data_IF_110905752278
#
_entry.id   IF_110905752278
#
_cell.length_a   1.000
_cell.length_b   1.000
_cell.length_c   1.000
_cell.angle_alpha   90.00
_cell.angle_beta   90.00
_cell.angle_gamma   90.00
#
_symmetry.space_group_name_H-M   'P 1'
#
loop_
_entity.id
_entity.type
_entity.pdbx_description
1 polymer ?
#
# COMPACT_ATOMS: atom_id res chain seq x y z
N UNK A 1 8.58 2.97 -15.65
CA UNK A 1 7.61 2.45 -16.16
C UNK A 1 7.36 3.86 -14.66
N UNK A 2 6.29 4.45 -14.51
CA UNK A 2 5.40 5.68 -13.76
C UNK A 2 4.42 5.08 -12.85
N UNK A 3 4.70 5.30 -11.80
CA UNK A 3 3.06 4.80 -10.99
C UNK A 3 3.08 6.14 -9.49
N UNK A 4 1.72 6.11 -9.24
CA UNK A 4 1.71 6.88 -8.04
C UNK A 4 1.08 6.17 -7.31
N UNK A 5 1.90 5.93 -5.61
CA UNK A 5 1.61 4.88 -4.89
C UNK A 5 0.59 5.55 -3.95
N UNK A 6 -0.41 5.32 -3.20
CA UNK A 6 -1.11 5.16 -2.08
C UNK A 6 -1.19 5.00 -1.01
N UNK A 7 -0.96 5.25 -0.06
CA UNK A 7 -0.78 4.67 1.30
C UNK A 7 -1.43 5.46 2.07
N UNK A 8 -2.10 4.81 3.01
CA UNK A 8 -3.74 5.01 3.93
C UNK A 8 -3.38 4.03 5.20
N UNK A 9 -3.39 4.42 6.36
CA UNK A 9 -3.19 3.54 7.34
C UNK A 9 -3.76 4.38 8.68
N UNK A 10 -4.35 3.10 9.68
CA UNK A 10 -4.53 3.34 11.29
C UNK A 10 -3.38 2.99 12.19
N UNK A 11 -3.22 4.50 12.69
CA UNK A 11 -2.01 3.95 13.16
C UNK A 11 -2.33 3.36 14.78
N UNK A 12 -1.50 2.39 15.25
CA UNK A 12 -1.73 1.75 16.51
C UNK A 12 -0.61 2.41 17.72
N UNK A 13 0.65 1.86 17.35
CA UNK A 13 2.00 2.75 18.45
C UNK A 13 2.90 3.45 17.64
N UNK A 14 3.03 2.66 16.76
CA UNK A 14 4.44 3.75 15.50
C UNK A 14 3.72 4.13 14.63
N UNK A 15 3.94 4.80 14.21
CA UNK A 15 3.92 5.96 12.80
C UNK A 15 5.50 6.14 11.88
N UNK A 16 5.05 5.84 10.72
CA UNK A 16 6.24 6.26 9.84
C UNK A 16 6.81 7.68 9.50
N UNK A 17 8.22 7.56 9.90
CA UNK A 17 8.52 8.93 9.31
C UNK A 17 8.50 9.34 7.82
N UNK A 18 8.14 10.25 7.28
CA UNK A 18 7.46 10.71 6.17
C UNK A 18 8.84 10.30 5.33
N UNK A 19 10.02 11.20 5.87
CA UNK A 19 11.45 10.85 5.00
C UNK A 19 11.94 9.19 4.94
N UNK A 20 11.64 8.57 6.05
CA UNK A 20 11.86 7.39 5.90
C UNK A 20 11.25 6.49 4.75
N UNK A 21 9.86 6.73 5.31
CA UNK A 21 9.11 5.92 3.70
C UNK A 21 9.45 6.91 2.06
N UNK A 22 9.76 7.67 2.09
CA UNK A 22 9.79 8.53 1.09
C UNK A 22 11.29 7.36 0.59
N UNK A 23 12.23 7.71 1.32
CA UNK A 23 13.56 7.11 0.78
C UNK A 23 12.93 5.62 0.75
N UNK A 24 12.72 4.51 1.18
CA UNK A 24 12.35 3.63 0.87
C UNK A 24 11.77 3.42 -0.16
N UNK A 25 10.30 4.24 -0.58
CA UNK A 25 9.50 3.66 -1.85
C UNK A 25 10.71 4.03 -3.16
N UNK A 26 11.59 5.42 -2.81
CA UNK A 26 12.84 5.70 -3.78
C UNK A 26 14.05 4.69 -4.25
N UNK A 27 14.02 3.70 -3.21
CA UNK A 27 14.92 2.73 -3.62
C UNK A 27 14.14 1.42 -4.49
N UNK A 28 13.17 1.21 -4.01
CA UNK A 28 12.34 0.65 -5.45
C UNK A 28 12.17 0.89 -6.57
N UNK A 29 12.21 2.27 -6.84
CA UNK A 29 12.42 2.45 -8.30
C UNK A 29 13.85 2.69 -8.66
N UNK A 30 14.95 2.67 -8.04
CA UNK A 30 15.85 2.43 -8.44
C UNK A 30 16.37 1.07 -8.60
N UNK A 31 15.89 0.21 -8.25
CA UNK A 31 16.09 -1.45 -8.50
C UNK A 31 15.19 -1.82 -9.69
N UNK A 32 14.47 -0.60 -10.51
CA UNK A 32 13.42 -1.20 -11.07
C UNK A 32 12.35 -2.30 -11.20
N UNK A 33 12.48 -2.47 -9.96
CA UNK A 33 11.29 -3.20 -9.21
C UNK A 33 9.81 -2.62 -9.06
N UNK A 34 9.89 -1.44 -9.94
CA UNK A 34 8.27 -0.75 -9.65
C UNK A 34 7.52 -1.67 -10.31
N UNK A 35 6.83 -2.38 -10.45
CA UNK A 35 5.51 -3.08 -10.94
C UNK A 35 4.41 -3.73 -9.84
N UNK A 36 3.15 -4.38 -10.81
CA UNK A 36 2.40 -4.33 -9.65
C UNK A 36 2.50 -5.05 -8.28
N UNK A 37 3.60 -5.65 -7.84
CA UNK A 37 3.64 -6.64 -6.86
C UNK A 37 4.19 -5.63 -5.51
N UNK A 38 4.69 -4.68 -6.19
CA UNK A 38 5.20 -3.89 -4.98
C UNK A 38 4.47 -3.26 -4.42
N UNK A 39 3.01 -3.02 -4.38
CA UNK A 39 2.03 -3.00 -3.39
C UNK A 39 1.99 -3.78 -2.15
N UNK A 40 2.24 -5.03 -2.75
CA UNK A 40 1.80 -6.17 -1.74
C UNK A 40 3.58 -6.61 -1.14
N UNK A 41 4.25 -5.81 -1.65
CA UNK A 41 5.85 -5.94 -0.64
C UNK A 41 6.12 -4.51 -0.20
N UNK A 42 5.20 -3.60 -0.06
CA UNK A 42 5.08 -2.20 0.28
C UNK A 42 4.06 -2.47 1.99
N UNK A 43 3.31 -2.95 1.56
CA UNK A 43 2.40 -3.46 2.64
C UNK A 43 2.84 -4.41 3.79
N UNK A 44 3.74 -5.43 3.11
CA UNK A 44 4.07 -6.24 3.97
C UNK A 44 5.38 -5.55 4.95
N UNK A 45 6.03 -5.17 4.21
CA UNK A 45 7.13 -4.23 5.20
C UNK A 45 6.47 -3.22 5.95
N UNK A 46 5.50 -2.53 5.58
CA UNK A 46 4.88 -1.58 6.44
C UNK A 46 3.79 -2.07 7.45
N UNK A 47 3.48 -3.04 7.32
CA UNK A 47 2.87 -3.85 8.52
C UNK A 47 4.08 -4.61 9.63
N UNK A 48 5.45 -4.71 9.06
CA UNK A 48 6.37 -5.27 9.66
C UNK A 48 6.88 -4.44 10.55
N UNK A 49 7.31 -3.11 10.13
CA UNK A 49 7.37 -1.47 10.72
C UNK A 49 6.61 -1.22 12.01
N UNK A 50 5.42 -1.01 11.54
CA UNK A 50 4.15 -0.35 12.26
C UNK A 50 3.40 -0.91 13.40
N UNK A 51 3.14 -1.82 12.36
CA UNK A 51 2.22 -2.70 13.08
C UNK A 51 0.48 -1.86 13.30
N UNK A 52 0.36 -1.58 12.24
CA UNK A 52 -0.99 -0.90 11.99
C UNK A 52 -2.07 -1.19 12.52
N UNK A 53 -3.32 -0.54 12.92
CA UNK A 53 -4.54 -1.38 13.22
C UNK A 53 -4.96 -1.36 12.08
N UNK A 54 -4.90 -0.62 10.80
CA UNK A 54 -5.39 -1.18 9.50
C UNK A 54 -4.63 -0.54 8.39
N UNK A 55 -3.99 -0.89 7.35
CA UNK A 55 -3.48 -0.33 6.05
C UNK A 55 -3.77 -0.70 4.65
N UNK A 56 -3.73 0.48 3.80
CA UNK A 56 -4.12 0.09 2.97
C UNK A 56 -3.17 0.34 1.72
N UNK A 57 -2.53 0.22 0.50
CA UNK A 57 -1.47 0.51 -0.26
C UNK A 57 -2.14 -0.21 -1.72
N UNK A 58 -2.36 1.43 -2.80
CA UNK A 58 -3.14 0.99 -4.11
C UNK A 58 -2.15 1.69 -4.74
N UNK A 59 -1.60 1.63 -5.88
CA UNK A 59 -1.05 1.85 -7.36
C UNK A 59 -2.11 2.49 -8.42
N UNK A 60 -1.28 3.71 -8.83
CA UNK A 60 -2.21 3.76 -9.77
C UNK A 60 -0.71 4.03 -11.26
N UNK A 61 -0.89 2.72 -12.03
CA UNK A 61 0.44 2.73 -12.55
C UNK A 61 0.18 3.23 -14.35
N UNK A 62 0.96 3.75 -14.50
CA UNK A 62 0.48 4.79 -16.36
C UNK A 62 0.38 3.20 -17.29
N UNK A 63 -0.79 3.94 -17.99
CA UNK A 63 -1.69 2.70 -18.94
C UNK A 63 0.11 2.38 -19.80
N UNK A 64 -0.19 1.43 -20.32
CA UNK A 64 0.42 0.70 -21.31
C UNK A 64 -0.25 -0.23 -22.28
N UNK A 65 -0.33 0.11 -24.01
CA UNK A 65 -0.98 -0.54 -24.80
C UNK A 65 -2.61 -0.51 -24.38
N UNK A 66 -3.21 0.44 -23.94
CA UNK A 66 -4.31 0.91 -23.42
C UNK A 66 -5.35 0.64 -21.90
N UNK A 67 -3.99 -0.37 -21.34
CA UNK A 67 -4.21 -1.00 -20.21
C UNK A 67 -3.89 -0.38 -18.88
N UNK A 68 -4.78 0.05 -17.92
CA UNK A 68 -4.35 0.87 -16.71
C UNK A 68 -4.49 -0.22 -15.50
N UNK A 69 -3.43 -0.21 -14.92
CA UNK A 69 -3.20 -1.74 -13.53
C UNK A 69 -3.41 -0.89 -12.27
N UNK A 70 -4.44 -0.89 -11.65
CA UNK A 70 -4.55 -0.36 -10.10
C UNK A 70 -4.65 -1.38 -9.01
N UNK A 71 -3.50 -1.91 -8.77
CA UNK A 71 -3.51 -2.86 -8.04
C UNK A 71 -3.45 -2.65 -6.23
N UNK A 72 -4.42 -3.53 -5.59
CA UNK A 72 -4.79 -2.92 -4.04
C UNK A 72 -4.37 -4.38 -3.69
N UNK A 73 -3.75 -3.64 -1.87
CA UNK A 73 -3.89 -4.64 -0.94
C UNK A 73 -4.13 -3.76 0.09
N UNK A 74 -4.88 -4.89 1.09
CA UNK A 74 -5.09 -3.96 2.29
C UNK A 74 -5.01 -5.29 3.74
N UNK A 75 -4.88 -4.44 4.95
CA UNK A 75 -4.56 -5.71 6.32
C UNK A 75 -5.48 -4.43 6.89
N UNK A 76 -5.98 -5.62 7.64
CA UNK A 76 -6.52 -5.18 9.15
C UNK A 76 -6.23 -6.10 10.48
N UNK A 77 -5.95 -5.60 11.41
CA UNK A 77 -5.40 -6.19 12.66
C UNK A 77 -6.43 -7.44 13.29
N UNK A 78 -6.06 -8.84 12.92
CA UNK A 78 -6.58 -9.57 13.54
C UNK A 78 -7.46 -9.84 14.46
N UNK A 79 -8.44 -10.28 14.59
CA UNK A 79 -9.68 -10.42 16.26
C UNK A 79 -10.08 -9.16 16.38
N UNK A 80 -10.16 -8.20 15.66
CA UNK A 80 -10.35 -6.34 15.54
C UNK A 80 -11.67 -6.15 14.15
N UNK A 81 -12.04 -4.91 14.71
CA UNK A 81 -12.85 -4.32 13.71
C UNK A 81 -12.05 -4.10 12.64
N UNK A 82 -11.23 -4.23 12.52
CA UNK A 82 -9.96 -3.65 11.53
C UNK A 82 -10.26 -4.55 10.42
N UNK A 83 -10.41 -5.29 10.82
CA UNK A 83 -10.26 -7.08 9.74
C UNK A 83 -11.44 -7.05 9.32
N UNK A 84 -12.55 -7.06 9.85
CA UNK A 84 -14.03 -6.13 9.06
C UNK A 84 -14.22 -5.34 8.01
N UNK A 85 -13.39 -4.20 8.59
CA UNK A 85 -12.72 -2.96 7.33
C UNK A 85 -12.24 -3.34 6.19
N UNK A 86 -10.98 -4.20 6.64
CA UNK A 86 -10.04 -4.75 5.55
C UNK A 86 -11.21 -5.36 4.37
N UNK A 87 -12.08 -6.13 5.33
CA UNK A 87 -12.55 -7.29 3.39
C UNK A 87 -13.72 -5.90 3.20
N UNK A 88 -14.04 -5.26 3.66
CA UNK A 88 -15.21 -4.32 3.31
C UNK A 88 -14.57 -3.02 2.41
N UNK A 89 -13.64 -2.75 2.62
CA UNK A 89 -12.90 -1.80 1.27
C UNK A 89 -12.29 -2.37 0.28
N UNK A 90 -11.21 -4.15 0.53
CA UNK A 90 -11.21 -4.85 -0.54
C UNK A 90 -12.16 -4.81 -1.62
N UNK A 91 -13.63 -5.18 -1.87
CA UNK A 91 -14.54 -5.08 -2.00
C UNK A 91 -15.40 -3.64 -2.67
N UNK A 92 -15.24 -2.94 -2.25
CA UNK A 92 -15.78 -0.87 -2.18
C UNK A 92 -14.61 -0.20 -2.25
N UNK A 93 -13.37 -0.04 -2.49
CA UNK A 93 -12.30 0.37 -2.65
C UNK A 93 -12.82 1.37 -3.74
N UNK A 94 -12.61 2.87 -4.15
CA UNK A 94 -12.43 3.98 -5.04
C UNK A 94 -10.87 4.19 -5.35
N UNK A 95 -10.59 4.71 -6.05
CA UNK A 95 -9.44 5.13 -6.79
C UNK A 95 -9.65 6.27 -6.98
N UNK A 96 -8.65 6.93 -6.57
CA UNK A 96 -8.61 8.64 -6.42
C UNK A 96 -8.42 9.08 -8.04
#
# INVERSE_FOLDING_TARGET
DFATIHIRYIPAKKMVESKSLKLYLFSFRNHGDFHEDCVNIIMKDLIGLMQPKYIEVFGEFTPRGGIAIHPFANYGQEGTEFEQLARERLFKHDMP
#
